data_IF_329798970623
#
_entry.id   IF_329798970623
#
_cell.length_a   1.000
_cell.length_b   1.000
_cell.length_c   1.000
_cell.angle_alpha   90.00
_cell.angle_beta   90.00
_cell.angle_gamma   90.00
#
_symmetry.space_group_name_H-M   'P 1'
#
loop_
_entity.id
_entity.type
_entity.pdbx_description
1 polymer ?
#
# COMPACT_ATOMS: atom_id res chain seq x y z
N UNK A 1 50.62 -14.80 -4.28
CA UNK A 1 49.83 -14.94 -4.23
C UNK A 1 48.30 -15.04 -3.40
N UNK A 2 48.58 -15.37 -2.20
CA UNK A 2 47.65 -15.82 -1.45
C UNK A 2 46.69 -14.23 -0.58
N UNK A 3 47.65 -13.35 -0.68
CA UNK A 3 47.33 -11.80 -0.02
C UNK A 3 45.80 -10.82 -0.95
N UNK A 4 46.37 -11.28 -2.05
CA UNK A 4 44.94 -11.10 -3.37
C UNK A 4 43.98 -11.99 -2.71
N UNK A 5 43.90 -13.54 -2.97
CA UNK A 5 42.92 -14.02 -1.90
C UNK A 5 41.78 -13.49 -0.65
N UNK A 6 42.88 -12.89 -0.08
CA UNK A 6 41.94 -12.20 1.22
C UNK A 6 41.45 -10.79 0.54
N UNK A 7 41.87 -9.92 0.01
CA UNK A 7 41.36 -9.06 -0.37
C UNK A 7 40.33 -8.95 -0.99
N UNK A 8 40.19 -9.94 -2.28
CA UNK A 8 38.78 -10.32 -3.08
C UNK A 8 37.77 -10.79 -2.07
N UNK A 9 38.15 -11.44 -1.16
CA UNK A 9 36.99 -11.97 -0.19
C UNK A 9 36.14 -10.80 0.82
N UNK A 10 37.70 -9.52 1.38
CA UNK A 10 36.59 -8.33 1.97
C UNK A 10 36.40 -7.47 1.38
N UNK A 11 36.19 -7.37 -0.23
CA UNK A 11 35.41 -6.42 -1.02
C UNK A 11 33.92 -7.24 -1.44
N UNK A 12 33.88 -8.37 -1.00
CA UNK A 12 32.16 -8.78 -1.43
C UNK A 12 31.45 -8.87 -0.17
N UNK A 13 31.70 -7.96 1.06
CA UNK A 13 30.77 -7.96 2.12
C UNK A 13 30.58 -6.24 2.41
N UNK A 14 30.59 -5.80 1.83
CA UNK A 14 30.23 -4.55 1.71
C UNK A 14 28.70 -4.17 0.82
N UNK A 15 28.16 -4.91 0.09
CA UNK A 15 27.00 -4.94 -0.41
C UNK A 15 25.68 -5.43 0.26
N UNK A 16 25.84 -5.79 1.59
CA UNK A 16 24.75 -5.38 2.27
C UNK A 16 23.96 -4.36 2.58
N UNK A 17 23.14 -3.86 1.54
CA UNK A 17 22.06 -2.56 2.14
C UNK A 17 21.22 -2.93 2.32
N UNK A 18 21.03 -2.51 3.03
CA UNK A 18 19.92 -1.90 4.65
C UNK A 18 18.85 -2.00 3.57
N UNK A 19 18.37 -2.77 2.91
CA UNK A 19 16.36 -2.95 2.12
C UNK A 19 15.87 -2.52 3.45
N UNK A 20 15.01 -1.72 2.99
CA UNK A 20 13.57 -1.73 4.47
C UNK A 20 13.09 -2.91 4.39
N UNK A 21 13.10 -3.84 5.26
CA UNK A 21 12.34 -4.74 5.23
C UNK A 21 10.72 -4.74 5.57
N UNK A 22 10.21 -3.70 5.48
CA UNK A 22 8.42 -3.27 5.52
C UNK A 22 7.95 -2.57 4.70
N UNK A 23 6.63 -3.19 4.59
CA UNK A 23 5.15 -2.25 3.59
C UNK A 23 5.15 -1.00 4.68
N UNK A 24 4.91 0.03 3.66
CA UNK A 24 4.66 1.46 4.34
C UNK A 24 3.28 1.79 4.62
N UNK A 25 3.37 2.60 6.37
CA UNK A 25 1.72 3.23 5.97
C UNK A 25 0.76 2.00 6.52
N UNK A 26 1.54 0.78 6.80
CA UNK A 26 0.50 -0.38 7.82
C UNK A 26 0.87 -0.38 8.62
N UNK A 27 1.73 0.18 9.14
CA UNK A 27 1.96 0.04 10.55
C UNK A 27 1.23 1.38 11.67
N UNK A 28 1.01 1.99 10.94
CA UNK A 28 0.11 2.99 11.43
C UNK A 28 -1.57 2.28 11.72
N UNK A 29 -1.95 2.98 12.63
CA UNK A 29 -3.52 2.67 12.60
C UNK A 29 -4.47 3.23 11.90
N UNK A 30 -3.74 3.06 10.41
CA UNK A 30 -4.78 2.91 9.25
C UNK A 30 -5.60 1.66 9.20
N UNK A 31 -6.90 1.48 9.01
CA UNK A 31 -7.63 0.71 8.05
C UNK A 31 -6.89 0.04 6.97
N UNK A 32 -6.71 -1.23 6.53
CA UNK A 32 -6.24 -1.33 5.61
C UNK A 32 -7.30 -2.77 4.71
N UNK A 33 -8.08 -2.14 3.36
CA UNK A 33 -8.72 -3.20 2.75
C UNK A 33 -8.38 -2.97 1.06
N UNK A 34 -9.44 -4.29 0.94
CA UNK A 34 -8.64 -4.70 -0.40
C UNK A 34 -10.23 -4.66 -0.95
N UNK A 35 -10.91 -4.07 -1.74
CA UNK A 35 -12.23 -4.30 -2.48
C UNK A 35 -12.00 -4.64 -4.01
N UNK A 36 -12.55 -5.89 -4.09
CA UNK A 36 -12.58 -6.65 -5.10
C UNK A 36 -13.33 -7.24 -6.47
N UNK A 37 -13.86 -7.20 -7.38
CA UNK A 37 -14.72 -7.12 -8.49
C UNK A 37 -14.81 -7.85 -9.49
N UNK A 38 -15.73 -8.93 -9.79
CA UNK A 38 -15.21 -9.93 -11.38
C UNK A 38 -16.23 -9.60 -11.51
N UNK A 39 -16.13 -9.06 -13.14
CA UNK A 39 -16.80 -8.98 -14.21
C UNK A 39 -17.52 -9.39 -14.81
N UNK A 40 -18.85 -9.20 -15.85
CA UNK A 40 -19.03 -10.21 -16.47
C UNK A 40 -18.26 -10.95 -17.60
N UNK A 41 -17.28 -9.79 -17.86
CA UNK A 41 -16.73 -10.16 -19.23
C UNK A 41 -15.05 -10.53 -18.82
N UNK A 42 -15.00 -11.61 -17.33
CA UNK A 42 -14.04 -11.81 -16.38
C UNK A 42 -12.52 -10.89 -16.05
N UNK A 43 -13.07 -10.02 -16.82
CA UNK A 43 -11.74 -8.71 -15.81
C UNK A 43 -12.02 -8.61 -14.54
N UNK A 44 -10.99 -8.91 -13.34
CA UNK A 44 -11.17 -8.22 -12.00
C UNK A 44 -10.58 -7.26 -12.22
N UNK A 45 -11.22 -6.45 -11.46
CA UNK A 45 -10.98 -4.96 -10.77
C UNK A 45 -10.56 -5.08 -9.01
N UNK A 46 -10.14 -4.19 -8.71
CA UNK A 46 -9.60 -3.98 -7.03
C UNK A 46 -9.62 -2.28 -7.18
N UNK A 47 -9.77 -1.85 -5.52
CA UNK A 47 -9.55 -1.04 -4.76
C UNK A 47 -8.67 -1.22 -3.68
N UNK A 48 -7.47 -1.29 -3.69
CA UNK A 48 -6.35 -1.27 -2.35
C UNK A 48 -6.60 0.42 -1.79
N UNK A 49 -7.24 0.51 -0.51
CA UNK A 49 -7.30 1.62 0.40
C UNK A 49 -6.50 1.33 1.48
N UNK A 50 -5.78 2.33 1.92
CA UNK A 50 -5.46 2.61 3.14
C UNK A 50 -5.80 4.03 3.66
N UNK A 51 -6.48 3.80 5.34
CA UNK A 51 -7.46 4.77 5.67
C UNK A 51 -7.08 5.19 6.75
N UNK A 52 -7.20 6.23 7.60
CA UNK A 52 -6.94 6.83 8.69
C UNK A 52 -8.10 6.79 9.33
N UNK A 53 -8.62 6.78 10.91
CA UNK A 53 -10.00 6.00 11.39
C UNK A 53 -10.32 7.81 11.71
N UNK A 54 -11.71 8.25 11.29
CA UNK A 54 -11.98 9.02 11.61
C UNK A 54 -11.93 9.91 12.28
N UNK A 55 -11.82 9.46 13.55
CA UNK A 55 -12.00 10.24 14.76
C UNK A 55 -10.85 11.02 15.44
N UNK A 56 -9.94 10.35 14.89
CA UNK A 56 -8.37 11.27 14.49
C UNK A 56 -7.83 11.73 13.37
N UNK A 57 -9.01 12.13 12.89
CA UNK A 57 -8.55 13.42 11.26
C UNK A 57 -8.90 14.28 12.09
N UNK A 58 -8.22 15.61 11.90
CA UNK A 58 -8.78 17.24 12.60
C UNK A 58 -9.53 18.07 11.91
N UNK A 59 -10.43 18.45 12.53
CA UNK A 59 -11.51 18.89 12.26
C UNK A 59 -11.02 20.08 10.83
N UNK A 60 -11.69 20.28 9.95
CA UNK A 60 -10.57 21.42 9.26
C UNK A 60 -11.42 22.85 9.45
N UNK A 61 -12.22 22.95 10.37
CA UNK A 61 -12.99 24.24 10.57
C UNK A 61 -12.76 24.27 11.75
N UNK A 62 -11.14 25.36 11.47
CA UNK A 62 -10.60 26.30 12.75
C UNK A 62 -11.42 28.32 12.82
N UNK A 63 -12.13 28.40 13.42
CA UNK A 63 -12.26 30.02 13.30
C UNK A 63 -11.43 30.55 14.44
N UNK A 64 -10.27 30.68 13.74
CA UNK A 64 -9.53 31.88 13.92
C UNK A 64 -10.20 32.77 15.00
N UNK A 65 -10.31 33.50 16.64
CA UNK A 65 -10.70 34.55 17.33
C UNK A 65 -9.48 34.76 17.82
N UNK A 66 -8.17 34.75 17.59
CA UNK A 66 -7.01 35.50 17.98
C UNK A 66 -6.13 35.48 17.34
N UNK A 67 -5.26 36.29 17.42
CA UNK A 67 -4.11 35.89 16.46
C UNK A 67 -2.81 35.43 16.86
N UNK A 68 -3.31 33.88 17.40
CA UNK A 68 -2.18 32.91 17.86
C UNK A 68 -2.11 31.91 16.03
N UNK A 69 -0.59 31.84 16.42
CA UNK A 69 -0.19 30.87 15.26
C UNK A 69 -0.44 29.38 14.96
N UNK A 70 -1.77 29.41 14.59
CA UNK A 70 -2.27 28.19 14.21
C UNK A 70 -1.98 27.18 13.79
N UNK A 71 -0.46 27.48 13.06
CA UNK A 71 -0.09 26.53 12.33
C UNK A 71 0.42 25.11 12.96
N UNK A 72 1.02 25.38 13.95
CA UNK A 72 1.75 23.95 14.40
C UNK A 72 1.43 23.23 14.73
N UNK A 73 0.03 22.89 15.39
CA UNK A 73 -0.64 21.86 15.97
C UNK A 73 -1.66 21.13 14.34
N UNK A 74 -1.17 21.61 13.14
CA UNK A 74 -1.94 20.93 11.92
C UNK A 74 -0.91 19.85 11.08
N UNK A 75 -0.04 19.28 12.09
CA UNK A 75 0.49 18.68 11.55
C UNK A 75 1.06 17.65 11.87
N UNK A 76 0.47 17.21 13.12
CA UNK A 76 0.25 16.08 14.03
C UNK A 76 -0.27 14.78 13.40
N UNK A 77 -0.33 14.00 12.77
CA UNK A 77 -1.12 12.67 12.23
C UNK A 77 -0.67 12.74 10.84
N UNK A 78 -1.23 11.43 9.71
CA UNK A 78 -1.30 10.95 8.52
C UNK A 78 0.13 11.11 7.95
N UNK A 79 0.10 10.34 6.61
CA UNK A 79 1.13 10.23 6.09
C UNK A 79 1.89 11.45 5.45
N UNK A 80 3.02 11.76 5.76
CA UNK A 80 3.77 12.31 4.80
C UNK A 80 4.04 11.70 3.31
N UNK A 81 3.34 13.07 2.40
CA UNK A 81 2.86 12.72 1.37
C UNK A 81 3.78 13.49 0.45
N UNK A 82 4.80 12.92 -0.18
CA UNK A 82 6.13 13.01 -0.72
C UNK A 82 6.92 11.94 -2.16
N UNK A 83 7.21 12.66 -2.70
CA UNK A 83 8.10 12.16 -4.11
C UNK A 83 7.69 10.71 -4.31
N UNK A 84 7.81 10.02 -3.03
CA UNK A 84 8.03 8.16 -3.22
C UNK A 84 6.76 7.76 -2.38
N UNK A 85 5.60 8.56 -1.94
CA UNK A 85 4.54 8.08 -1.97
C UNK A 85 3.90 7.06 -2.42
N UNK A 86 3.76 7.63 -3.71
CA UNK A 86 3.39 6.77 -5.26
C UNK A 86 3.48 5.16 -5.00
N UNK A 87 5.45 5.42 -5.61
CA UNK A 87 6.21 4.09 -5.58
C UNK A 87 5.51 2.95 -4.05
N UNK A 88 5.70 3.51 -2.97
CA UNK A 88 5.41 2.61 -1.71
C UNK A 88 4.01 2.23 -1.66
N UNK A 89 3.08 3.43 -2.24
CA UNK A 89 1.79 2.46 -2.42
C UNK A 89 1.33 1.68 -3.75
N UNK A 90 2.16 1.77 -4.64
CA UNK A 90 2.19 0.44 -5.29
C UNK A 90 3.11 -0.82 -4.98
N UNK A 91 3.69 -0.62 -4.63
CA UNK A 91 4.90 -1.54 -3.82
C UNK A 91 3.44 -2.62 -2.89
N UNK A 92 3.20 -1.39 -2.18
CA UNK A 92 2.09 -2.18 -1.33
C UNK A 92 0.86 -2.63 -1.64
N UNK A 93 0.82 -2.34 -2.77
CA UNK A 93 -0.63 -3.13 -3.80
C UNK A 93 -0.47 -4.01 -3.91
N UNK A 94 0.77 -4.49 -4.81
CA UNK A 94 1.29 -5.29 -5.56
C UNK A 94 1.52 -6.76 -4.63
N UNK A 95 1.83 -6.33 -3.21
CA UNK A 95 1.80 -7.16 -2.10
C UNK A 95 0.85 -7.43 -2.21
N UNK A 96 -0.39 -7.08 -1.65
CA UNK A 96 -1.60 -7.54 -1.14
C UNK A 96 -2.51 -8.10 -2.09
N UNK A 97 -2.63 -7.54 -3.86
CA UNK A 97 -3.32 -8.43 -4.65
C UNK A 97 -2.53 -9.93 -4.40
N UNK A 98 -1.59 -9.96 -4.68
CA UNK A 98 -0.53 -11.19 -4.59
C UNK A 98 -0.92 -12.48 -3.54
N UNK A 99 -0.68 -11.89 -2.38
CA UNK A 99 -0.56 -12.74 -1.20
C UNK A 99 -2.43 -12.29 -0.62
N UNK A 100 -3.07 -11.65 -1.32
CA UNK A 100 -4.60 -11.93 -1.09
C UNK A 100 -4.85 -13.17 -1.74
N UNK A 101 -3.97 -13.70 -3.04
CA UNK A 101 -4.32 -14.77 -4.64
C UNK A 101 -5.17 -14.02 -5.27
N UNK A 102 -5.23 -12.48 -5.33
CA UNK A 102 -6.32 -12.29 -6.22
C UNK A 102 -6.02 -11.40 -7.50
N UNK A 103 -4.22 -11.11 -7.47
CA UNK A 103 -4.14 -10.78 -8.85
C UNK A 103 -2.59 -11.81 -9.07
N UNK A 104 -2.33 -12.48 -9.67
CA UNK A 104 -1.44 -13.41 -9.92
C UNK A 104 -0.23 -13.00 -11.12
N UNK A 105 -0.46 -12.39 -11.93
CA UNK A 105 0.53 -11.67 -12.95
C UNK A 105 0.45 -10.02 -12.85
N UNK A 106 0.33 -9.75 -11.65
CA UNK A 106 0.11 -8.39 -11.56
C UNK A 106 -0.62 -7.41 -12.05
N UNK A 107 -0.98 -6.27 -12.05
CA UNK A 107 -2.02 -5.11 -12.27
C UNK A 107 -1.57 -4.34 -13.46
N UNK A 108 -2.18 -3.44 -13.77
CA UNK A 108 -2.37 -2.78 -14.39
C UNK A 108 -3.55 -1.01 -13.58
N UNK A 109 -2.35 -0.15 -12.98
CA UNK A 109 -3.03 0.91 -12.61
C UNK A 109 -4.02 1.63 -13.05
N UNK A 110 -5.32 1.97 -12.70
CA UNK A 110 -6.34 2.67 -13.69
C UNK A 110 -6.04 3.88 -13.00
N UNK A 111 -6.41 4.32 -11.85
CA UNK A 111 -6.72 5.49 -11.27
C UNK A 111 -5.79 5.20 -9.67
N UNK A 112 -5.54 6.59 -9.04
CA UNK A 112 -5.18 6.37 -7.28
C UNK A 112 -5.52 7.40 -6.78
N UNK A 113 -5.63 8.02 -5.15
CA UNK A 113 -5.49 8.71 -4.55
C UNK A 113 -4.33 9.20 -3.36
N UNK A 114 -3.70 10.03 -3.38
CA UNK A 114 -2.64 10.12 -2.36
C UNK A 114 -2.71 11.11 -1.50
N UNK A 115 -3.34 11.10 -0.29
CA UNK A 115 -3.74 12.34 0.46
C UNK A 115 -3.05 11.93 1.84
N UNK A 116 -2.99 12.81 3.04
CA UNK A 116 -2.17 12.83 4.42
C UNK A 116 -3.31 12.04 5.37
N UNK A 117 -4.65 11.31 4.78
CA UNK A 117 -5.22 10.60 5.77
C UNK A 117 -5.79 9.23 4.92
N UNK A 118 -6.05 9.56 3.60
CA UNK A 118 -6.56 8.83 2.65
C UNK A 118 -6.01 8.25 1.35
N UNK A 119 -5.23 6.98 1.50
CA UNK A 119 -4.56 6.79 -0.09
C UNK A 119 -5.48 5.54 -0.72
N UNK A 120 -5.17 5.45 -2.11
CA UNK A 120 -6.06 4.22 -2.86
C UNK A 120 -5.37 4.39 -4.00
N UNK A 121 -5.97 2.88 -4.25
CA UNK A 121 -5.34 2.56 -5.74
C UNK A 121 -6.00 1.39 -6.21
N UNK A 122 -7.14 2.07 -7.75
CA UNK A 122 -7.28 1.15 -8.75
C UNK A 122 -6.84 0.10 -9.45
N UNK A 123 -7.28 -0.93 -9.41
CA UNK A 123 -6.56 -1.19 -11.13
C UNK A 123 -7.53 -2.60 -11.57
N UNK A 124 -6.66 -2.82 -12.30
CA UNK A 124 -7.07 -4.46 -12.97
C UNK A 124 -5.92 -5.27 -12.82
N UNK A 125 -6.32 -6.49 -12.82
CA UNK A 125 -5.84 -7.60 -13.11
C UNK A 125 -5.04 -7.88 -14.01
N UNK A 126 -3.63 -8.31 -14.64
CA UNK A 126 -3.50 -8.39 -15.96
C UNK A 126 -4.09 -9.56 -16.69
N UNK A 127 -4.47 -10.94 -15.48
CA UNK A 127 -5.30 -12.20 -15.85
C UNK A 127 -6.38 -12.33 -15.89
N UNK A 128 -7.62 -12.63 -16.62
CA UNK A 128 -9.04 -12.53 -16.42
C UNK A 128 -8.96 -14.06 -15.18
N UNK A 129 -10.38 -14.16 -14.83
CA UNK A 129 -10.74 -14.71 -13.53
C UNK A 129 -10.77 -16.32 -14.01
N UNK A 130 -10.52 -16.79 -12.94
CA UNK A 130 -10.68 -18.56 -13.43
C UNK A 130 -11.68 -18.74 -12.75
N UNK A 131 -12.28 -20.30 -12.79
CA UNK A 131 -13.67 -20.81 -11.82
C UNK A 131 -13.49 -20.67 -10.51
N UNK A 132 -11.69 -20.97 -10.07
CA UNK A 132 -11.39 -20.98 -8.97
C UNK A 132 -11.33 -19.46 -8.30
N UNK A 133 -11.27 -18.27 -9.29
CA UNK A 133 -11.37 -17.03 -8.42
C UNK A 133 -12.66 -16.75 -8.54
N UNK A 134 -13.65 -17.33 -9.37
CA UNK A 134 -15.16 -16.59 -9.11
C UNK A 134 -15.82 -17.39 -7.66
N UNK A 135 -14.96 -19.07 -7.66
CA UNK A 135 -15.67 -19.64 -6.50
C UNK A 135 -14.69 -18.84 -4.86
N UNK A 136 -13.85 -18.03 -4.89
CA UNK A 136 -13.35 -17.76 -3.93
C UNK A 136 -13.67 -16.15 -3.74
N UNK A 137 -13.95 -15.47 -4.21
CA UNK A 137 -14.14 -14.14 -4.49
C UNK A 137 -15.65 -14.03 -5.15
N UNK A 138 -16.24 -14.43 -5.21
CA UNK A 138 -17.44 -14.37 -5.88
C UNK A 138 -17.47 -12.80 -6.86
N UNK A 139 -18.59 -11.87 -7.46
CA UNK A 139 -18.93 -11.36 -8.03
C UNK A 139 -18.13 -9.82 -7.68
N UNK A 140 -18.32 -9.92 -6.24
CA UNK A 140 -17.85 -8.78 -5.50
C UNK A 140 -17.67 -9.00 -4.00
N UNK A 141 -16.44 -8.45 -3.03
CA UNK A 141 -16.20 -8.86 -1.91
C UNK A 141 -15.36 -7.42 -1.54
N UNK A 142 -15.15 -7.33 0.06
CA UNK A 142 -13.89 -6.70 0.52
C UNK A 142 -13.28 -7.33 1.46
N UNK A 143 -12.22 -7.41 1.78
CA UNK A 143 -11.24 -8.36 2.44
C UNK A 143 -10.32 -7.39 3.41
N UNK A 144 -10.16 -7.88 4.54
CA UNK A 144 -9.12 -7.24 5.54
C UNK A 144 -7.88 -7.95 5.67
N UNK A 145 -7.34 -6.95 6.18
CA UNK A 145 -5.58 -7.36 6.24
C UNK A 145 -5.27 -8.85 6.79
N UNK A 146 -6.06 -9.27 7.47
CA UNK A 146 -5.97 -10.94 7.81
C UNK A 146 -5.99 -11.76 6.83
N UNK A 147 -6.36 -11.45 5.57
CA UNK A 147 -6.04 -11.81 4.32
C UNK A 147 -4.65 -12.19 3.66
N UNK A 148 -3.60 -11.49 3.95
CA UNK A 148 -2.65 -11.39 3.29
C UNK A 148 -1.34 -11.16 4.34
N UNK A 149 -1.57 -10.72 5.63
CA UNK A 149 -0.75 -11.23 6.83
C UNK A 149 -0.61 -12.42 7.53
N UNK A 150 -1.07 -13.78 6.91
CA UNK A 150 -0.66 -14.90 7.02
C UNK A 150 0.46 -15.82 6.76
N UNK A 151 1.85 -14.37 6.39
CA UNK A 151 2.88 -14.97 5.95
C UNK A 151 3.86 -15.08 6.67
#
# INVERSE_FOLDING_TARGET
MKIYRVLLAIGLSLLVGCSSTGRSYVKSEMSETLEVEILPNESKMFTYRLRWPEDQIPNHIRVSRDGSDARRDFYEGGVNVGRNTRQRLLENTEFVVKHAGYCRDGFFELDRSISRYHLWVRGECKESATPADKEAFGDKQVLGAERWQKS
#
